data_IF_054801249049
#
_entry.id   IF_054801249049
#
_cell.length_a   1.000
_cell.length_b   1.000
_cell.length_c   1.000
_cell.angle_alpha   90.00
_cell.angle_beta   90.00
_cell.angle_gamma   90.00
#
_symmetry.space_group_name_H-M   'P 1'
#
loop_
_entity.id
_entity.type
_entity.pdbx_description
1 polymer ?
#
# COMPACT_ATOMS: atom_id res chain seq x y z
N UNK A 1 -7.96 -20.89 52.56
CA UNK A 1 -7.93 -19.38 53.50
C UNK A 1 -7.42 -18.15 52.91
N UNK A 2 -6.30 -18.42 52.24
CA UNK A 2 -5.19 -17.14 52.08
C UNK A 2 -5.85 -16.64 50.74
N UNK A 3 -6.06 -17.57 49.41
CA UNK A 3 -6.62 -17.50 47.90
C UNK A 3 -8.16 -16.54 48.19
N UNK A 4 -8.74 -17.07 49.32
CA UNK A 4 -10.07 -16.35 49.25
C UNK A 4 -9.92 -15.19 49.86
N UNK A 5 -8.82 -14.67 50.69
CA UNK A 5 -8.37 -13.18 51.05
C UNK A 5 -8.50 -12.54 50.16
N UNK A 6 -7.21 -13.00 49.31
CA UNK A 6 -6.38 -12.37 48.29
C UNK A 6 -7.80 -11.73 47.36
N UNK A 7 -8.73 -13.19 46.44
CA UNK A 7 -9.74 -12.87 45.96
C UNK A 7 -10.82 -11.57 46.69
N UNK A 8 -11.30 -11.96 47.75
CA UNK A 8 -11.83 -10.81 48.28
C UNK A 8 -11.46 -9.58 48.66
N UNK A 9 -9.73 -9.74 48.40
CA UNK A 9 -9.51 -8.15 48.51
C UNK A 9 -9.39 -7.45 46.66
N UNK A 10 -9.12 -7.95 46.37
CA UNK A 10 -9.10 -8.03 45.01
C UNK A 10 -10.40 -7.39 44.51
N UNK A 11 -11.35 -8.06 44.34
CA UNK A 11 -12.86 -7.76 44.00
C UNK A 11 -13.66 -6.52 45.14
N UNK A 12 -12.96 -6.61 46.45
CA UNK A 12 -13.27 -5.34 47.00
C UNK A 12 -12.43 -3.92 46.78
N UNK A 13 -11.10 -4.24 46.27
CA UNK A 13 -10.72 -2.81 45.80
C UNK A 13 -11.18 -2.27 44.36
N UNK A 14 -11.68 -3.33 43.66
CA UNK A 14 -12.10 -3.22 42.19
C UNK A 14 -13.77 -3.12 42.04
N UNK A 15 -14.36 -3.14 43.51
CA UNK A 15 -15.91 -2.69 43.23
C UNK A 15 -15.56 -1.16 44.14
N UNK A 16 -14.41 -0.63 45.26
CA UNK A 16 -14.26 0.64 45.27
C UNK A 16 -13.67 1.43 44.44
N UNK A 17 -13.13 1.02 43.25
CA UNK A 17 -12.29 1.88 42.27
C UNK A 17 -12.93 1.90 41.56
N UNK A 18 -14.49 1.35 41.51
CA UNK A 18 -15.12 1.09 39.92
C UNK A 18 -15.67 2.77 40.01
N UNK A 19 -16.07 3.15 40.81
CA UNK A 19 -16.53 4.69 40.61
C UNK A 19 -15.85 5.79 41.07
N UNK A 20 -14.35 5.78 41.20
CA UNK A 20 -13.60 6.74 41.00
C UNK A 20 -13.21 6.48 39.48
N UNK A 21 -13.17 8.13 38.97
CA UNK A 21 -12.87 8.81 38.00
C UNK A 21 -11.88 8.21 37.51
N UNK A 22 -10.78 7.42 36.58
CA UNK A 22 -9.87 6.71 35.99
C UNK A 22 -9.10 8.53 35.88
N UNK A 23 -8.00 8.65 36.82
CA UNK A 23 -7.18 9.56 37.11
C UNK A 23 -7.07 9.70 35.22
N UNK A 24 -7.40 10.65 34.67
CA UNK A 24 -7.11 11.44 33.50
C UNK A 24 -6.02 11.01 33.17
N UNK A 25 -5.26 10.25 32.62
CA UNK A 25 -4.06 9.99 32.35
C UNK A 25 -3.94 10.87 30.88
N UNK A 26 -3.14 11.66 31.51
CA UNK A 26 -3.11 13.02 30.65
C UNK A 26 -2.43 12.46 29.23
N UNK A 27 -3.39 12.81 28.29
CA UNK A 27 -3.35 11.44 27.39
C UNK A 27 -1.62 11.00 26.88
N UNK A 28 -1.28 9.49 27.19
CA UNK A 28 -0.06 9.52 27.21
C UNK A 28 0.83 9.61 26.02
N UNK A 29 1.29 11.08 25.92
CA UNK A 29 2.04 12.07 24.17
C UNK A 29 3.58 10.78 24.41
N UNK A 30 3.78 11.07 23.57
CA UNK A 30 5.24 10.76 22.99
C UNK A 30 6.07 11.76 22.76
N UNK A 31 6.62 11.90 23.72
CA UNK A 31 7.50 13.51 23.16
C UNK A 31 9.24 12.89 23.74
N UNK A 32 9.50 11.64 23.83
CA UNK A 32 10.95 11.62 23.64
C UNK A 32 11.39 10.24 23.09
N UNK A 33 12.14 10.26 21.96
CA UNK A 33 12.85 9.61 21.26
C UNK A 33 14.52 9.92 21.88
N UNK A 34 14.68 8.59 22.26
CA UNK A 34 16.66 8.24 22.52
C UNK A 34 17.21 8.23 21.62
N UNK A 35 18.79 8.68 21.43
CA UNK A 35 19.66 8.24 20.42
C UNK A 35 19.39 6.70 20.61
N UNK A 36 19.72 6.33 19.08
CA UNK A 36 19.81 4.52 19.14
C UNK A 36 20.98 4.30 19.97
N UNK A 37 22.51 5.02 20.34
CA UNK A 37 23.22 4.36 21.11
C UNK A 37 22.65 4.02 22.45
N UNK A 38 22.20 5.12 23.42
CA UNK A 38 21.38 5.03 24.21
C UNK A 38 20.25 4.13 24.33
N UNK A 39 19.27 3.83 23.63
CA UNK A 39 18.60 2.65 23.63
C UNK A 39 19.15 0.98 23.40
N UNK A 40 20.60 1.21 22.67
CA UNK A 40 20.96 0.02 22.94
C UNK A 40 22.14 -0.28 24.05
N UNK A 41 22.50 0.37 24.53
CA UNK A 41 22.85 0.39 26.12
C UNK A 41 21.75 0.60 27.48
N UNK A 42 20.72 1.13 27.06
CA UNK A 42 19.43 0.90 28.17
C UNK A 42 18.92 -0.29 27.83
N UNK A 43 19.10 -1.26 26.43
CA UNK A 43 18.60 -3.01 26.43
C UNK A 43 20.05 -3.80 27.32
N UNK A 44 21.13 -2.97 27.44
CA UNK A 44 21.96 -3.69 28.27
C UNK A 44 22.49 -4.28 26.84
N UNK A 45 22.76 -3.47 25.61
CA UNK A 45 23.18 -3.99 24.53
C UNK A 45 22.66 -5.09 23.82
N UNK A 46 21.45 -6.09 24.24
CA UNK A 46 20.58 -6.55 23.65
C UNK A 46 19.38 -5.81 22.44
N UNK A 47 20.00 -5.57 20.98
CA UNK A 47 19.32 -4.89 20.07
C UNK A 47 17.55 -5.61 20.13
N UNK A 48 17.34 -6.73 19.99
CA UNK A 48 15.58 -7.33 20.48
C UNK A 48 15.48 -6.60 21.30
N UNK A 49 15.37 -6.83 22.58
CA UNK A 49 15.58 -5.80 23.77
C UNK A 49 14.83 -4.74 23.28
N UNK A 50 15.98 -3.77 22.75
CA UNK A 50 15.44 -2.28 22.29
C UNK A 50 14.50 -2.52 21.32
N UNK A 51 14.12 -3.17 20.33
CA UNK A 51 13.33 -3.01 19.18
C UNK A 51 12.05 -3.41 20.39
N UNK A 52 11.79 -4.02 21.29
CA UNK A 52 10.85 -4.88 21.88
C UNK A 52 10.39 -3.63 22.73
N UNK A 53 11.42 -2.75 23.28
CA UNK A 53 10.61 -1.94 24.41
C UNK A 53 10.02 -0.56 23.14
N UNK A 54 10.89 -0.57 22.08
CA UNK A 54 10.51 0.91 21.35
C UNK A 54 8.85 0.19 20.60
N UNK A 55 8.67 -0.74 20.10
CA UNK A 55 7.22 -1.26 20.22
C UNK A 55 6.16 -1.15 20.84
N UNK A 56 6.79 -1.75 22.40
CA UNK A 56 5.82 -1.22 23.51
C UNK A 56 5.57 0.13 23.76
N UNK A 57 6.57 1.11 24.19
CA UNK A 57 6.40 2.31 24.00
C UNK A 57 5.61 3.27 22.90
N UNK A 58 5.92 2.63 21.30
CA UNK A 58 4.75 3.39 20.54
C UNK A 58 3.29 2.52 20.72
N UNK A 59 2.96 1.40 21.25
CA UNK A 59 1.54 1.00 21.84
C UNK A 59 0.97 1.29 22.90
N UNK A 60 1.91 2.00 23.63
CA UNK A 60 1.11 2.77 24.60
C UNK A 60 0.48 3.78 24.35
N UNK A 61 0.62 4.55 23.17
CA UNK A 61 -0.14 5.74 22.14
C UNK A 61 -1.60 5.66 22.60
N UNK A 62 -2.54 5.83 23.65
CA UNK A 62 -3.93 5.92 23.42
C UNK A 62 -4.64 6.33 21.98
N UNK A 63 -5.62 5.96 21.60
CA UNK A 63 -6.11 5.93 20.02
C UNK A 63 -7.05 7.39 20.47
N UNK A 64 -6.73 7.71 21.73
CA UNK A 64 -7.51 9.23 21.64
C UNK A 64 -6.15 10.47 21.32
N UNK A 65 -5.23 10.33 21.05
CA UNK A 65 -4.06 11.15 21.09
C UNK A 65 -4.60 11.22 19.38
N UNK A 66 -4.62 12.74 19.08
CA UNK A 66 -4.67 13.83 17.63
C UNK A 66 -3.16 14.00 17.61
N UNK A 67 -2.27 14.50 18.14
CA UNK A 67 -1.18 15.49 18.16
C UNK A 67 0.14 14.80 17.36
N UNK A 68 -0.04 15.70 16.40
CA UNK A 68 1.08 15.44 15.22
C UNK A 68 2.45 14.69 15.64
N UNK A 69 3.15 15.72 16.61
CA UNK A 69 4.10 15.38 17.19
C UNK A 69 4.23 13.85 18.15
N UNK A 70 3.28 13.32 18.54
CA UNK A 70 3.12 12.22 19.40
C UNK A 70 3.19 10.85 18.32
N UNK A 71 2.63 11.22 17.07
CA UNK A 71 2.51 10.19 15.71
C UNK A 71 4.39 10.42 15.25
N UNK A 72 5.03 11.89 15.04
CA UNK A 72 6.55 11.70 14.84
C UNK A 72 6.92 10.72 15.51
N UNK A 73 7.18 10.98 16.56
CA UNK A 73 7.73 10.52 17.66
C UNK A 73 7.48 8.89 17.55
N UNK A 74 6.13 8.43 16.97
CA UNK A 74 6.23 7.00 17.57
C UNK A 74 6.57 6.62 15.75
N UNK A 75 6.53 7.20 14.75
CA UNK A 75 7.08 6.76 13.58
C UNK A 75 8.50 6.59 13.93
N UNK A 76 9.27 7.31 14.78
CA UNK A 76 11.03 7.05 14.94
C UNK A 76 11.33 6.14 15.56
N UNK A 77 10.27 5.90 16.67
CA UNK A 77 10.41 4.80 17.52
C UNK A 77 10.46 3.34 16.90
N UNK A 78 9.33 3.21 15.74
CA UNK A 78 9.04 2.14 15.10
C UNK A 78 9.98 2.08 14.21
N UNK A 79 10.54 2.94 13.07
CA UNK A 79 12.08 3.33 12.34
C UNK A 79 13.38 2.46 13.48
N UNK A 80 13.44 2.79 14.65
CA UNK A 80 14.24 2.49 15.46
C UNK A 80 14.11 0.96 15.79
N UNK A 81 12.97 0.88 15.88
CA UNK A 81 12.89 -0.88 16.16
C UNK A 81 12.75 -1.54 14.92
N UNK A 82 12.53 -1.10 13.66
CA UNK A 82 12.80 -2.15 12.37
C UNK A 82 14.41 -2.01 12.05
N UNK A 83 14.97 -1.27 13.14
CA UNK A 83 16.98 -1.48 12.56
C UNK A 83 16.70 -2.38 13.29
N UNK A 84 16.71 -2.09 14.65
CA UNK A 84 17.66 -3.23 15.56
C UNK A 84 16.76 -4.70 15.17
N UNK A 85 15.72 -4.87 14.89
CA UNK A 85 14.98 -5.94 14.62
C UNK A 85 13.83 -5.99 13.59
N UNK A 86 14.36 -5.95 11.80
CA UNK A 86 13.54 -6.24 10.93
C UNK A 86 12.42 -6.97 10.89
N UNK A 87 12.80 -8.27 11.41
CA UNK A 87 11.77 -9.05 11.71
C UNK A 87 10.50 -8.98 12.61
N UNK A 88 10.67 -8.02 13.32
CA UNK A 88 9.69 -7.71 14.70
C UNK A 88 7.83 -7.77 13.77
N UNK A 89 7.27 -8.52 14.33
CA UNK A 89 5.95 -8.36 13.36
C UNK A 89 4.70 -7.76 13.61
N UNK A 90 4.40 -7.66 15.33
CA UNK A 90 3.85 -6.26 15.48
C UNK A 90 4.53 -5.04 15.21
N UNK A 91 5.67 -4.82 14.97
CA UNK A 91 5.53 -3.60 14.49
C UNK A 91 5.76 -2.88 13.07
N UNK A 92 5.67 -4.21 12.52
CA UNK A 92 5.27 -4.05 10.73
C UNK A 92 3.62 -3.96 10.78
N UNK A 93 2.63 -4.42 11.66
CA UNK A 93 1.62 -4.81 11.75
C UNK A 93 1.01 -3.16 12.29
N UNK A 94 1.56 -3.04 13.06
CA UNK A 94 1.22 -1.71 14.15
C UNK A 94 1.81 -0.36 13.13
N UNK A 95 2.58 -0.47 12.93
CA UNK A 95 3.07 0.49 11.89
C UNK A 95 2.20 0.74 10.66
N UNK A 96 1.78 -0.23 9.99
CA UNK A 96 0.74 -0.08 8.46
C UNK A 96 -0.63 0.28 9.09
N UNK A 97 -0.95 -0.10 10.33
CA UNK A 97 -2.33 0.47 11.02
C UNK A 97 -2.28 1.99 11.37
N UNK A 98 -1.26 2.63 11.48
CA UNK A 98 -1.18 3.87 12.29
C UNK A 98 -0.71 4.83 11.53
N UNK A 99 0.65 4.03 10.94
CA UNK A 99 1.67 5.44 10.40
C UNK A 99 0.81 6.14 9.51
N UNK A 100 0.52 5.44 8.25
CA UNK A 100 0.21 5.97 7.06
C UNK A 100 -1.09 7.54 7.51
N UNK A 101 -1.85 6.79 7.86
CA UNK A 101 -3.31 7.50 8.33
C UNK A 101 -2.78 9.04 9.51
N UNK A 102 -1.80 8.96 9.91
CA UNK A 102 -1.28 9.71 10.73
C UNK A 102 -0.20 10.79 9.94
N UNK A 103 0.11 10.81 9.10
CA UNK A 103 0.92 11.47 7.63
C UNK A 103 2.32 11.26 8.20
N UNK A 104 2.56 9.71 8.93
CA UNK A 104 3.64 9.55 8.83
C UNK A 104 4.18 8.25 7.80
N UNK A 105 3.98 8.47 6.34
CA UNK A 105 3.79 7.53 5.30
C UNK A 105 5.38 7.14 5.41
N UNK A 106 6.38 8.02 5.33
CA UNK A 106 7.73 7.51 5.21
C UNK A 106 7.84 6.87 5.91
N UNK A 107 8.03 6.93 7.72
CA UNK A 107 8.14 6.13 8.61
C UNK A 107 7.08 4.60 8.45
N UNK A 108 6.37 4.59 7.83
CA UNK A 108 5.84 2.98 7.94
C UNK A 108 6.22 2.70 6.89
N UNK A 109 6.18 2.82 5.41
CA UNK A 109 7.17 2.36 4.23
C UNK A 109 8.67 1.87 4.47
N UNK A 110 9.52 2.90 5.28
CA UNK A 110 10.49 2.20 6.04
C UNK A 110 10.19 1.27 6.45
N UNK A 111 9.58 0.90 7.80
CA UNK A 111 9.32 0.04 8.46
C UNK A 111 8.72 -1.38 7.73
N UNK A 112 8.07 -0.92 6.82
CA UNK A 112 7.75 -2.20 5.79
C UNK A 112 8.69 -2.50 5.04
N UNK A 113 9.22 -1.77 4.37
CA UNK A 113 10.66 -2.50 3.48
C UNK A 113 11.64 -2.84 4.06
N UNK A 114 12.12 -2.49 5.70
CA UNK A 114 12.51 -3.75 6.40
C UNK A 114 12.17 -4.44 6.26
N UNK A 115 11.01 -4.62 7.19
CA UNK A 115 9.77 -6.21 7.25
C UNK A 115 10.10 -7.06 5.97
N UNK A 116 9.59 -6.65 4.38
CA UNK A 116 9.27 -7.04 3.95
C UNK A 116 10.74 -7.56 3.37
N UNK A 117 11.75 -6.90 3.44
CA UNK A 117 13.09 -7.51 3.06
C UNK A 117 13.77 -8.44 4.05
N UNK A 118 13.31 -8.85 5.00
CA UNK A 118 14.05 -9.71 6.12
C UNK A 118 13.02 -10.55 6.18
N UNK A 119 11.62 -10.56 5.87
CA UNK A 119 10.63 -11.80 6.29
C UNK A 119 9.73 -12.47 4.72
N UNK A 120 11.16 -13.22 4.19
CA UNK A 120 10.83 -13.27 2.66
C UNK A 120 9.70 -14.36 2.43
N UNK A 121 9.35 -15.13 3.74
CA UNK A 121 8.24 -16.27 3.54
C UNK A 121 6.86 -15.10 4.38
N UNK A 122 6.71 -13.96 4.34
CA UNK A 122 5.64 -13.51 4.81
C UNK A 122 5.01 -12.37 3.75
N UNK A 123 3.81 -12.58 3.38
CA UNK A 123 3.58 -11.56 2.22
C UNK A 123 3.22 -10.21 2.80
N UNK A 124 2.85 -9.96 3.96
CA UNK A 124 1.88 -8.76 4.57
C UNK A 124 2.72 -7.66 4.61
N UNK A 125 4.07 -7.14 5.19
CA UNK A 125 4.80 -6.35 4.74
C UNK A 125 4.87 -5.76 3.36
N UNK A 126 5.09 -6.86 2.36
CA UNK A 126 4.63 -6.35 0.64
C UNK A 126 3.77 -6.18 0.30
N UNK A 127 2.47 -6.39 0.95
CA UNK A 127 1.62 -6.47 0.51
C UNK A 127 0.95 -4.70 1.06
N UNK A 128 1.12 -4.27 2.42
CA UNK A 128 1.37 -3.54 3.29
C UNK A 128 1.71 -2.37 2.21
N UNK A 129 3.49 -2.03 2.27
CA UNK A 129 4.17 -1.73 1.35
C UNK A 129 3.46 -1.47 0.03
N UNK A 130 2.69 -2.16 -0.83
CA UNK A 130 2.50 -1.96 -1.76
C UNK A 130 1.18 -1.18 -1.67
N UNK A 131 0.42 -1.75 -0.90
CA UNK A 131 -1.17 -0.60 0.01
C UNK A 131 -0.68 0.91 -0.03
N UNK A 132 0.53 1.52 0.56
CA UNK A 132 0.79 2.69 0.97
C UNK A 132 1.29 2.92 -0.44
N UNK A 133 2.31 2.55 -1.38
CA UNK A 133 2.79 2.90 -2.55
C UNK A 133 1.28 3.52 -3.65
N UNK A 134 0.38 2.48 -3.29
CA UNK A 134 -0.49 3.03 -4.25
C UNK A 134 -1.31 4.12 -3.33
N UNK A 135 -2.44 4.12 -2.59
CA UNK A 135 -2.57 5.05 -2.01
C UNK A 135 -2.08 6.19 -1.25
N UNK A 136 -1.52 6.45 -0.63
CA UNK A 136 -0.90 7.67 -0.11
C UNK A 136 0.79 7.92 -0.81
N UNK A 137 1.09 7.45 -1.57
CA UNK A 137 2.20 7.69 -2.40
C UNK A 137 2.00 8.15 -3.63
N UNK A 138 0.71 7.22 -4.52
CA UNK A 138 -0.03 7.52 -5.92
C UNK A 138 1.37 7.06 -6.52
N UNK A 139 1.88 5.94 -6.28
CA UNK A 139 3.42 5.39 -6.89
C UNK A 139 2.58 3.91 -7.55
N UNK A 140 2.45 3.81 -8.78
CA UNK A 140 1.72 2.81 -9.46
C UNK A 140 2.37 1.64 -9.61
N UNK A 141 3.43 2.11 -10.37
CA UNK A 141 4.51 1.44 -10.17
C UNK A 141 5.51 0.24 -9.21
N UNK A 142 5.69 1.39 -8.40
CA UNK A 142 5.75 0.58 -6.99
C UNK A 142 5.20 -0.20 -6.44
N UNK A 143 3.96 0.20 -6.30
CA UNK A 143 2.33 -0.46 -5.59
C UNK A 143 2.53 -1.87 -6.53
N UNK A 144 2.36 -2.03 -8.08
CA UNK A 144 2.46 -3.51 -8.80
C UNK A 144 2.98 -4.38 -8.33
N UNK A 145 4.65 -3.32 -7.94
CA UNK A 145 6.18 -4.71 -8.11
C UNK A 145 5.80 -5.16 -6.53
N UNK A 146 5.56 -4.58 -5.57
CA UNK A 146 5.49 -5.04 -4.04
C UNK A 146 4.25 -6.09 -4.34
N UNK A 147 3.21 -5.99 -4.93
CA UNK A 147 2.11 -6.65 -4.60
C UNK A 147 2.57 -8.19 -5.80
N UNK A 148 3.50 -8.16 -6.49
CA UNK A 148 3.76 -9.47 -7.12
C UNK A 148 5.18 -10.01 -6.31
N UNK A 149 5.77 -8.75 -5.54
CA UNK A 149 6.48 -9.78 -4.38
C UNK A 149 5.69 -10.31 -3.42
N UNK A 150 4.53 -9.77 -3.14
CA UNK A 150 3.70 -10.22 -2.14
C UNK A 150 2.70 -11.67 -2.60
N UNK A 151 2.68 -12.17 -3.99
CA UNK A 151 1.97 -12.95 -4.32
C UNK A 151 2.62 -14.28 -4.38
N UNK A 152 4.11 -13.36 -4.72
CA UNK A 152 5.14 -14.66 -4.59
C UNK A 152 5.13 -15.45 -3.49
N UNK A 153 5.17 -14.58 -2.39
CA UNK A 153 5.35 -15.65 -1.34
C UNK A 153 3.90 -16.12 -0.65
N UNK A 154 2.91 -16.00 -1.19
CA UNK A 154 1.53 -16.77 -1.03
C UNK A 154 0.58 -17.21 -1.99
N UNK A 155 1.03 -18.72 -2.35
CA UNK A 155 0.58 -18.77 -3.43
C UNK A 155 -1.03 -18.88 -3.97
N UNK A 156 -1.70 -19.05 -2.56
CA UNK A 156 -2.95 -19.76 -2.39
C UNK A 156 -3.98 -18.07 -2.47
N UNK A 157 -2.89 -16.66 -2.91
CA UNK A 157 -3.74 -15.54 -2.34
C UNK A 157 -3.09 -14.66 -4.11
N UNK A 158 -2.41 -16.00 -4.59
CA UNK A 158 -1.35 -15.19 -5.85
C UNK A 158 -2.27 -14.98 -7.08
N UNK A 159 -3.62 -15.10 -7.08
CA UNK A 159 -4.20 -14.95 -8.79
C UNK A 159 -4.89 -13.46 -8.02
N UNK A 160 -5.24 -13.41 -6.85
CA UNK A 160 -5.97 -12.09 -6.37
C UNK A 160 -4.62 -10.77 -6.18
N UNK A 161 -3.27 -10.85 -5.87
CA UNK A 161 -2.41 -9.86 -5.27
C UNK A 161 -1.97 -9.61 -6.99
N UNK A 162 -2.02 -10.56 -7.77
CA UNK A 162 -1.53 -10.08 -9.15
C UNK A 162 -2.40 -9.80 -10.27
N UNK A 163 -3.17 -9.51 -10.10
CA UNK A 163 -4.69 -9.03 -10.45
C UNK A 163 -4.44 -7.91 -10.54
N UNK A 164 -4.30 -7.28 -9.08
CA UNK A 164 -4.06 -6.28 -8.24
C UNK A 164 -2.89 -5.45 -8.80
N UNK A 165 -1.76 -6.23 -8.72
CA UNK A 165 -0.73 -5.85 -9.32
C UNK A 165 -0.93 -5.27 -10.79
N UNK A 166 -1.51 -5.95 -11.73
CA UNK A 166 -1.78 -6.25 -13.45
C UNK A 166 -2.29 -4.40 -13.49
N UNK A 167 -3.20 -4.60 -12.71
CA UNK A 167 -3.91 -3.10 -12.69
C UNK A 167 -3.52 -1.68 -11.98
N UNK A 168 -2.68 -2.41 -10.80
CA UNK A 168 -1.59 -0.82 -10.50
C UNK A 168 -0.94 -0.75 -11.69
N UNK A 169 -0.27 -1.60 -12.36
CA UNK A 169 1.04 -1.32 -13.57
C UNK A 169 -0.04 -0.42 -14.60
N UNK A 170 -1.14 -0.83 -14.85
CA UNK A 170 -2.12 0.08 -16.19
C UNK A 170 -2.15 1.33 -15.70
N UNK A 171 -2.14 1.68 -14.47
CA UNK A 171 -3.00 2.98 -14.01
C UNK A 171 -1.75 3.39 -13.56
N UNK A 172 -0.48 3.06 -14.02
CA UNK A 172 0.71 4.00 -14.29
C UNK A 172 0.67 4.86 -15.18
N UNK A 173 1.93 6.27 -14.93
CA UNK A 173 1.68 7.39 -16.06
C UNK A 173 2.33 6.46 -17.17
N UNK A 174 3.02 5.76 -17.29
CA UNK A 174 3.50 5.30 -18.60
C UNK A 174 2.89 4.23 -19.08
N UNK A 175 1.74 3.73 -20.03
CA UNK A 175 1.51 2.75 -20.58
C UNK A 175 2.43 1.70 -21.22
N UNK A 176 3.34 2.39 -21.80
CA UNK A 176 4.39 1.85 -22.46
C UNK A 176 5.25 0.86 -21.49
N UNK A 177 5.50 1.38 -20.78
CA UNK A 177 5.97 0.40 -19.69
C UNK A 177 5.59 -0.18 -19.02
N UNK A 178 3.83 -0.19 -18.99
CA UNK A 178 3.06 -0.67 -18.16
C UNK A 178 2.97 -2.31 -19.50
N UNK A 179 2.71 -1.81 -20.44
CA UNK A 179 2.86 -2.86 -21.42
C UNK A 179 4.03 -4.14 -21.35
N UNK A 180 5.10 -2.87 -21.48
CA UNK A 180 6.45 -4.04 -20.99
C UNK A 180 6.44 -5.36 -20.16
N UNK A 181 5.74 -4.33 -18.65
CA UNK A 181 5.64 -5.28 -17.50
C UNK A 181 4.48 -6.48 -17.56
N UNK A 182 3.75 -6.09 -17.91
CA UNK A 182 2.75 -6.96 -18.25
C UNK A 182 2.98 -8.27 -19.22
N UNK A 183 4.06 -8.00 -20.12
CA UNK A 183 4.39 -9.08 -21.49
C UNK A 183 5.86 -9.54 -20.56
N UNK A 184 6.28 -9.29 -19.67
CA UNK A 184 7.60 -9.67 -19.16
C UNK A 184 6.82 -10.65 -18.14
N UNK A 185 6.14 -10.10 -17.19
CA UNK A 185 4.79 -11.15 -16.39
C UNK A 185 4.31 -12.43 -16.81
N UNK A 186 3.49 -12.11 -18.23
CA UNK A 186 2.72 -13.28 -19.10
C UNK A 186 4.02 -14.26 -19.41
N UNK A 187 4.74 -13.80 -20.06
CA UNK A 187 6.37 -14.38 -20.09
C UNK A 187 6.98 -15.57 -19.25
N UNK A 188 7.02 -15.10 -17.76
CA UNK A 188 7.26 -15.56 -16.53
C UNK A 188 6.52 -16.42 -15.79
N UNK A 189 5.06 -16.32 -15.88
CA UNK A 189 3.96 -16.92 -15.92
C UNK A 189 3.81 -18.11 -15.76
N UNK A 190 3.82 -19.52 -14.82
CA UNK A 190 3.69 -20.60 -15.47
C UNK A 190 1.77 -20.85 -15.19
N UNK A 191 1.11 -19.93 -14.43
CA UNK A 191 -0.06 -20.04 -14.20
C UNK A 191 -1.07 -19.56 -15.67
N UNK A 192 -1.62 -20.86 -16.31
CA UNK A 192 -2.16 -20.41 -17.31
C UNK A 192 -3.69 -19.68 -17.00
N UNK A 193 -3.99 -19.64 -16.04
CA UNK A 193 -5.20 -18.58 -15.81
C UNK A 193 -4.80 -16.77 -15.76
N UNK A 194 -3.94 -16.89 -15.45
CA UNK A 194 -3.06 -15.13 -15.12
C UNK A 194 -2.48 -14.99 -16.41
N UNK A 195 -2.01 -16.30 -17.12
CA UNK A 195 -1.63 -15.79 -18.26
C UNK A 195 -2.57 -15.25 -19.57
N UNK A 196 -3.85 -16.07 -19.36
CA UNK A 196 -4.92 -15.49 -20.05
C UNK A 196 -5.32 -14.30 -19.48
N UNK A 197 -5.18 -13.70 -18.15
CA UNK A 197 -5.76 -12.56 -17.82
C UNK A 197 -4.95 -11.00 -18.67
N UNK A 198 -3.49 -11.97 -18.13
CA UNK A 198 -2.63 -10.73 -18.77
C UNK A 198 -2.88 -10.39 -20.25
N UNK A 199 -3.21 -11.34 -21.01
CA UNK A 199 -3.13 -11.68 -22.57
C UNK A 199 -4.12 -10.39 -22.58
N UNK A 200 -5.60 -10.66 -22.17
CA UNK A 200 -6.55 -9.56 -22.28
C UNK A 200 -6.36 -8.26 -21.87
N UNK A 201 -5.14 -8.14 -20.66
CA UNK A 201 -4.95 -7.10 -20.13
C UNK A 201 -3.86 -6.22 -21.58
N UNK A 202 -2.98 -6.89 -22.16
CA UNK A 202 -2.04 -6.60 -22.87
C UNK A 202 -2.64 -6.40 -24.41
N UNK A 203 -3.92 -6.84 -24.66
CA UNK A 203 -4.49 -6.76 -25.80
C UNK A 203 -5.23 -5.20 -25.65
N UNK A 204 -6.14 -5.01 -24.35
CA UNK A 204 -6.20 -3.72 -24.12
C UNK A 204 -5.66 -2.38 -24.07
N UNK A 205 -4.18 -2.56 -23.54
CA UNK A 205 -3.29 -1.70 -23.31
C UNK A 205 -2.57 -1.39 -24.81
N UNK A 206 -2.45 -2.12 -25.95
CA UNK A 206 -2.56 -1.97 -26.72
C UNK A 206 -3.25 -1.30 -27.76
N UNK A 207 -4.88 -1.46 -27.67
CA UNK A 207 -5.39 -1.07 -28.25
C UNK A 207 -5.52 0.50 -27.74
N UNK A 208 -5.77 0.58 -26.37
CA UNK A 208 -5.26 2.28 -25.49
C UNK A 208 -4.09 3.02 -26.58
N UNK A 209 -3.22 2.18 -26.72
CA UNK A 209 -1.83 2.76 -27.81
C UNK A 209 -2.04 3.13 -28.82
N UNK A 210 -3.16 2.40 -29.51
CA UNK A 210 -3.49 2.65 -30.92
C UNK A 210 -4.30 4.21 -31.17
N UNK A 211 -5.27 3.92 -30.00
CA UNK A 211 -6.39 5.26 -30.21
C UNK A 211 -5.58 6.62 -29.71
N UNK A 212 -4.40 6.74 -28.85
CA UNK A 212 -3.78 7.92 -28.57
C UNK A 212 -2.81 7.96 -29.69
N UNK A 213 -2.41 7.32 -30.67
CA UNK A 213 -1.56 7.32 -31.32
C UNK A 213 -2.69 8.48 -32.90
N UNK A 214 -3.91 7.66 -32.85
CA UNK A 214 -4.58 8.25 -33.45
C UNK A 214 -5.53 9.85 -33.24
N UNK A 215 -5.66 9.59 -31.84
CA UNK A 215 -5.68 11.14 -31.50
C UNK A 215 -5.00 12.18 -31.58
N UNK A 216 -3.64 11.99 -31.28
CA UNK A 216 -2.09 12.37 -31.63
C UNK A 216 -2.40 13.07 -32.89
N UNK A 217 -2.54 11.93 -33.85
CA UNK A 217 -2.78 12.33 -35.47
C UNK A 217 -4.08 13.15 -35.69
N UNK A 218 -5.19 12.89 -34.78
CA UNK A 218 -6.61 13.51 -35.47
C UNK A 218 -6.27 15.11 -35.00
N UNK A 219 -5.59 15.41 -34.04
CA UNK A 219 -4.95 16.05 -33.40
C UNK A 219 -4.41 17.54 -34.13
N UNK A 220 -3.09 17.04 -34.62
CA UNK A 220 -2.84 17.28 -35.60
C UNK A 220 -3.39 17.80 -36.94
N UNK A 221 -4.42 16.70 -37.53
CA UNK A 221 -4.50 17.18 -38.95
C UNK A 221 -6.46 18.53 -38.52
N UNK A 222 -6.94 18.21 -37.37
CA UNK A 222 -7.90 19.14 -37.21
C UNK A 222 -7.92 20.34 -36.18
N UNK A 223 -6.15 20.48 -35.51
CA UNK A 223 -6.24 21.28 -34.54
C UNK A 223 -7.29 21.17 -33.49
N UNK A 224 -8.48 20.22 -33.12
CA UNK A 224 -9.00 20.34 -32.00
C UNK A 224 -9.13 18.47 -31.02
N UNK A 225 -9.28 19.03 -30.19
CA UNK A 225 -9.24 17.28 -29.72
C UNK A 225 -11.29 16.41 -30.10
N UNK A 226 -10.86 15.22 -30.17
CA UNK A 226 -12.09 14.08 -31.09
C UNK A 226 -12.64 13.83 -29.80
N UNK A 227 -14.63 14.23 -30.08
CA UNK A 227 -15.22 14.37 -29.78
C UNK A 227 -16.35 12.99 -28.87
N UNK A 228 -15.68 11.77 -30.19
CA UNK A 228 -15.77 10.55 -29.42
C UNK A 228 -15.03 9.69 -30.33
N UNK A 229 -14.87 8.35 -29.20
CA UNK A 229 -13.74 7.80 -30.02
C UNK A 229 -13.47 7.16 -31.54
N UNK A 230 -15.05 7.08 -32.56
CA UNK A 230 -15.38 7.09 -33.45
C UNK A 230 -14.85 8.00 -34.53
N UNK A 231 -14.62 9.21 -34.19
CA UNK A 231 -13.97 10.83 -34.81
C UNK A 231 -12.58 9.79 -35.02
N UNK A 232 -11.74 8.88 -34.50
CA UNK A 232 -10.37 8.66 -34.69
C UNK A 232 -10.15 7.44 -35.52
N UNK A 233 -11.17 7.05 -36.06
CA UNK A 233 -11.82 5.31 -37.19
C UNK A 233 -10.64 6.78 -38.66
N UNK A 234 -9.74 6.18 -39.22
CA UNK A 234 -9.07 6.06 -40.16
C UNK A 234 -7.80 7.35 -40.03
N UNK A 235 -7.31 7.44 -38.81
CA UNK A 235 -6.07 8.16 -39.02
C UNK A 235 -5.30 7.19 -37.96
N UNK A 236 -3.64 7.98 -38.03
CA UNK A 236 -2.80 6.64 -37.39
C UNK A 236 -2.68 5.37 -37.94
N UNK A 237 -3.77 4.64 -38.97
CA UNK A 237 -4.15 3.26 -39.15
C UNK A 237 -5.15 2.69 -38.84
N UNK A 238 -5.77 3.38 -37.37
CA UNK A 238 -6.95 2.72 -37.02
C UNK A 238 -8.16 2.36 -38.17
N UNK A 239 -8.40 0.94 -37.89
CA UNK A 239 -9.17 0.87 -39.31
C UNK A 239 -10.89 0.69 -38.65
N UNK A 240 -10.79 0.42 -36.98
CA UNK A 240 -11.98 -0.58 -36.67
C UNK A 240 -11.28 0.32 -34.69
N UNK A 241 -12.19 0.21 -33.53
CA UNK A 241 -12.35 0.58 -32.41
C UNK A 241 -11.50 -0.81 -31.92
N UNK A 242 -10.69 -1.06 -31.37
CA UNK A 242 -9.96 -1.73 -30.80
C UNK A 242 -10.90 -2.49 -30.02
N UNK A 243 -10.39 -4.13 -29.76
CA UNK A 243 -11.33 -4.98 -29.12
C UNK A 243 -10.82 -4.58 -27.39
N UNK A 244 -11.71 -5.20 -26.65
CA UNK A 244 -11.70 -5.00 -25.09
C UNK A 244 -12.04 -6.40 -24.48
N UNK A 245 -11.84 -7.68 -24.83
CA UNK A 245 -11.59 -8.46 -24.44
C UNK A 245 -12.24 -8.41 -22.58
N UNK A 246 -11.69 -7.28 -21.63
CA UNK A 246 -12.41 -7.50 -20.54
C UNK A 246 -13.58 -6.94 -19.96
N UNK A 247 -14.01 -6.40 -21.61
CA UNK A 247 -15.59 -5.66 -21.68
C UNK A 247 -15.71 -4.55 -20.55
N UNK A 248 -14.65 -3.53 -20.22
CA UNK A 248 -14.66 -2.90 -19.76
C UNK A 248 -14.67 -0.75 -20.61
N UNK A 249 -14.09 -1.20 -21.65
CA UNK A 249 -14.58 -0.48 -22.77
C UNK A 249 -12.83 0.84 -22.41
N UNK A 250 -12.94 1.81 -23.35
CA UNK A 250 -12.42 3.11 -23.52
C UNK A 250 -13.22 4.11 -23.83
N UNK A 251 -12.61 5.50 -22.98
CA UNK A 251 -13.40 6.40 -22.66
C UNK A 251 -12.54 7.72 -23.08
N UNK A 252 -12.96 8.66 -23.62
CA UNK A 252 -12.01 9.77 -23.90
C UNK A 252 -12.22 11.05 -22.26
N UNK A 253 -11.01 11.93 -22.49
CA UNK A 253 -10.90 12.25 -20.83
C UNK A 253 -11.48 14.27 -21.57
N UNK A 254 -11.82 14.89 -20.61
CA UNK A 254 -11.92 16.00 -20.96
C UNK A 254 -11.12 16.88 -21.92
N UNK A 255 -9.84 16.34 -22.39
CA UNK A 255 -9.25 16.69 -22.65
C UNK A 255 -9.11 16.06 -24.36
N UNK A 256 -10.13 14.98 -24.37
CA UNK A 256 -10.19 14.56 -25.45
C UNK A 256 -8.89 13.06 -25.84
N UNK A 257 -8.03 13.17 -24.51
CA UNK A 257 -6.95 11.93 -24.46
C UNK A 257 -8.04 10.27 -24.54
N UNK A 258 -7.70 9.20 -25.02
CA UNK A 258 -7.97 8.06 -25.10
C UNK A 258 -7.50 7.57 -23.85
N UNK A 259 -8.64 7.01 -22.65
CA UNK A 259 -8.26 6.78 -21.75
C UNK A 259 -8.98 4.70 -21.12
N UNK A 260 -8.75 4.28 -19.89
CA UNK A 260 -9.43 3.16 -19.62
C UNK A 260 -10.15 3.24 -19.22
N UNK A 261 -11.90 2.45 -19.32
CA UNK A 261 -13.21 3.22 -18.57
C UNK A 261 -12.94 2.92 -16.90
N UNK A 262 -12.63 2.18 -16.81
CA UNK A 262 -12.00 1.67 -15.45
C UNK A 262 -11.24 2.66 -13.98
N UNK A 263 -10.46 3.20 -15.37
CA UNK A 263 -9.71 4.32 -14.68
C UNK A 263 -10.18 5.74 -14.41
N UNK A 264 -11.89 6.19 -15.50
CA UNK A 264 -12.62 7.16 -14.88
C UNK A 264 -13.17 7.00 -13.75
N UNK A 265 -13.62 5.67 -13.47
CA UNK A 265 -15.11 5.71 -13.04
C UNK A 265 -14.17 5.69 -11.39
N UNK A 266 -12.88 5.42 -11.31
CA UNK A 266 -12.70 5.45 -9.46
C UNK A 266 -11.95 6.66 -9.10
N UNK A 267 -11.46 7.89 -10.18
CA UNK A 267 -11.52 8.98 -10.10
C UNK A 267 -12.51 9.77 -9.60
N UNK A 268 -13.45 9.59 -9.89
CA UNK A 268 -14.79 10.21 -9.29
C UNK A 268 -15.42 9.38 -8.16
N UNK A 269 -15.13 8.35 -7.66
CA UNK A 269 -15.16 7.68 -6.26
C UNK A 269 -14.40 7.60 -4.94
N UNK A 270 -13.26 8.49 -5.33
CA UNK A 270 -12.42 9.04 -3.97
C UNK A 270 -12.01 10.61 -3.95
#
# INVERSE_FOLDING_TARGET
>A
MIMLLAWAGFAGTGALLRDHARPNARAEVLRVRMPVPVQLTYSAGDRFLAANLNVFRSLMVTASVTEQETYRIQGQLQTDAAFFNPRHEDNYYVGAAILPWNGQVAAAQDVLLKAAKSRHWDMWPAFYYAFNAMYFERNMNKAGHWAEVAAKRHPRNAPALRDMAAKWYERGDDPEAALDILVAMHNQSADENFRALLTARIVRLRGLQALREAASAYHQHHLHAPSRLEDLIGYAGLKALPEDPLQLGYLLSDEGQPLLADHVKQQDSQ
#
